data_IF_974140414199
#
_entry.id   IF_974140414199
#
_cell.length_a   1.000
_cell.length_b   1.000
_cell.length_c   1.000
_cell.angle_alpha   90.00
_cell.angle_beta   90.00
_cell.angle_gamma   90.00
#
_symmetry.space_group_name_H-M   'P 1'
#
loop_
_entity.id
_entity.type
_entity.pdbx_description
1 polymer ?
#
# COMPACT_ATOMS: atom_id res chain seq x y z
N UNK A 1 -12.00 34.44 0.77
CA UNK A 1 -10.95 33.77 -0.98
C UNK A 1 -11.56 33.46 -1.73
N UNK A 2 -11.09 34.82 -3.51
CA UNK A 2 -11.74 34.19 -4.31
C UNK A 2 -11.23 32.77 -5.27
N UNK A 3 -12.08 32.34 -5.78
CA UNK A 3 -11.91 30.77 -6.07
C UNK A 3 -11.06 30.65 -7.18
N UNK A 4 -10.36 29.74 -6.74
CA UNK A 4 -9.67 28.93 -7.83
C UNK A 4 -10.35 28.91 -9.22
N UNK A 5 -9.64 29.76 -10.20
CA UNK A 5 -10.51 29.85 -11.92
C UNK A 5 -10.42 28.55 -12.35
N UNK A 6 -11.54 28.10 -12.17
CA UNK A 6 -11.91 26.98 -13.36
C UNK A 6 -11.13 26.90 -14.77
N UNK A 7 -10.48 25.47 -15.20
CA UNK A 7 -9.91 25.75 -15.89
C UNK A 7 -10.03 26.68 -17.22
N UNK A 8 -9.45 26.99 -18.10
CA UNK A 8 -9.73 28.20 -19.00
C UNK A 8 -10.81 26.66 -20.25
N UNK A 9 -11.69 26.95 -20.29
CA UNK A 9 -13.16 26.00 -21.01
C UNK A 9 -13.99 25.53 -19.80
N UNK A 10 -13.73 25.24 -18.90
CA UNK A 10 -14.60 24.37 -17.75
C UNK A 10 -15.09 26.04 -17.44
N UNK A 11 -16.22 26.05 -16.74
CA UNK A 11 -17.24 26.51 -16.10
C UNK A 11 -17.79 26.26 -14.86
N UNK A 12 -17.32 26.72 -13.54
CA UNK A 12 -17.98 26.13 -12.19
C UNK A 12 -19.40 25.36 -12.15
N UNK A 13 -19.51 24.25 -11.82
CA UNK A 13 -20.80 23.40 -12.52
C UNK A 13 -21.85 23.94 -11.27
N UNK A 14 -21.54 24.18 -10.87
CA UNK A 14 -22.40 24.97 -9.52
C UNK A 14 -22.83 25.98 -9.53
N UNK A 15 -24.48 26.48 -9.21
CA UNK A 15 -24.83 27.78 -9.24
C UNK A 15 -24.36 28.40 -7.80
N UNK A 16 -24.04 27.67 -6.85
CA UNK A 16 -23.38 28.17 -5.55
C UNK A 16 -22.34 27.50 -4.86
N UNK A 17 -21.61 27.94 -3.79
CA UNK A 17 -20.07 27.76 -3.15
C UNK A 17 -20.88 27.86 -1.48
N UNK A 18 -20.96 27.26 -1.10
CA UNK A 18 -20.48 25.56 -0.31
C UNK A 18 -22.06 24.96 -1.20
N UNK A 19 -21.35 23.55 -1.79
CA UNK A 19 -22.59 22.97 -2.17
C UNK A 19 -22.06 21.37 -1.79
N UNK A 20 -23.20 20.52 -1.42
CA UNK A 20 -23.12 19.12 -1.63
C UNK A 20 -23.26 17.99 -3.04
N UNK A 21 -22.34 17.29 -2.56
CA UNK A 21 -21.82 16.41 -3.99
C UNK A 21 -22.11 15.11 -3.07
N UNK A 22 -22.46 14.09 -3.92
CA UNK A 22 -22.01 12.59 -2.94
C UNK A 22 -20.94 12.16 -3.47
N UNK A 23 -20.39 11.54 -2.48
CA UNK A 23 -19.15 11.15 -2.16
C UNK A 23 -18.75 9.83 -3.14
N UNK A 24 -19.15 8.99 -3.51
CA UNK A 24 -19.51 8.03 -4.88
C UNK A 24 -19.78 7.79 -5.98
N UNK A 25 -20.21 8.97 -5.57
CA UNK A 25 -21.61 9.55 -7.24
C UNK A 25 -20.50 8.90 -8.36
N UNK A 26 -21.76 8.94 -9.23
CA UNK A 26 -21.81 8.22 -11.01
C UNK A 26 -21.32 9.96 -11.74
N UNK A 27 -20.05 10.11 -12.65
CA UNK A 27 -20.51 10.71 -13.69
C UNK A 27 -21.37 11.70 -14.29
N UNK A 28 -21.77 12.60 -14.66
CA UNK A 28 -22.83 13.48 -15.59
C UNK A 28 -22.51 14.55 -15.53
N UNK A 29 -22.62 15.36 -16.86
CA UNK A 29 -22.36 16.65 -16.85
C UNK A 29 -22.53 16.73 -18.82
N UNK A 30 -23.31 17.85 -18.85
CA UNK A 30 -24.38 18.85 -19.92
C UNK A 30 -26.14 18.39 -19.81
N UNK A 31 -26.57 18.68 -18.51
CA UNK A 31 -27.66 17.79 -18.54
C UNK A 31 -28.02 17.06 -17.11
N UNK A 32 -27.46 17.52 -16.00
CA UNK A 32 -26.84 16.40 -15.09
C UNK A 32 -26.64 16.24 -13.91
N UNK A 33 -26.64 15.59 -13.29
CA UNK A 33 -25.83 15.67 -11.24
C UNK A 33 -24.47 15.37 -11.56
N UNK A 34 -23.83 16.42 -11.09
CA UNK A 34 -22.48 16.54 -10.91
C UNK A 34 -21.87 16.40 -9.80
N UNK A 35 -21.65 14.90 -9.65
CA UNK A 35 -21.42 14.09 -8.45
C UNK A 35 -20.26 12.76 -8.77
N UNK A 36 -19.45 13.40 -8.59
CA UNK A 36 -18.08 12.59 -9.33
C UNK A 36 -16.79 13.09 -7.87
N UNK A 37 -17.16 13.94 -6.92
CA UNK A 37 -16.23 14.12 -5.65
C UNK A 37 -15.08 13.74 -5.87
N UNK A 38 -14.54 12.15 -5.69
CA UNK A 38 -14.04 11.46 -5.58
C UNK A 38 -12.87 11.02 -6.92
N UNK A 39 -13.10 11.32 -7.62
CA UNK A 39 -12.47 11.73 -8.91
C UNK A 39 -11.82 12.67 -9.07
N UNK A 40 -12.55 14.01 -8.78
CA UNK A 40 -11.83 14.88 -8.81
C UNK A 40 -10.78 15.44 -7.86
N UNK A 41 -11.18 14.93 -6.32
CA UNK A 41 -10.00 15.17 -4.96
C UNK A 41 -9.05 14.20 -5.32
N UNK A 42 -9.27 13.02 -6.56
CA UNK A 42 -8.19 12.38 -6.35
C UNK A 42 -7.35 12.96 -7.34
N UNK A 43 -7.84 13.21 -8.60
CA UNK A 43 -7.05 14.09 -9.49
C UNK A 43 -6.21 15.42 -8.92
N UNK A 44 -6.80 16.04 -7.81
CA UNK A 44 -6.24 17.22 -7.52
C UNK A 44 -5.23 16.98 -6.56
N UNK A 45 -5.73 15.81 -5.84
CA UNK A 45 -4.56 15.92 -4.32
C UNK A 45 -3.60 14.97 -4.67
N UNK A 46 -3.59 13.83 -5.34
CA UNK A 46 -2.49 12.89 -5.88
C UNK A 46 -1.90 13.49 -6.72
N UNK A 47 -1.02 12.58 -7.44
CA UNK A 47 -0.51 13.17 -8.85
C UNK A 47 -0.16 11.55 -9.90
N UNK A 48 -1.29 10.93 -10.31
CA UNK A 48 -2.16 10.08 -10.75
C UNK A 48 -0.92 9.78 -12.12
N UNK A 49 -0.29 10.40 -12.73
CA UNK A 49 0.42 10.15 -14.15
C UNK A 49 1.91 9.96 -13.43
N UNK A 50 2.46 10.58 -12.03
CA UNK A 50 3.51 10.23 -12.08
C UNK A 50 3.81 9.26 -10.60
N UNK A 51 2.94 8.79 -10.21
CA UNK A 51 2.39 7.37 -8.90
C UNK A 51 2.42 6.08 -9.96
N UNK A 52 2.76 5.45 -9.08
CA UNK A 52 2.04 3.75 -9.19
C UNK A 52 0.63 3.92 -8.91
N UNK A 53 0.31 3.35 -10.01
CA UNK A 53 -1.52 2.53 -9.88
C UNK A 53 -1.96 2.51 -8.54
N UNK A 54 -1.40 1.13 -7.71
CA UNK A 54 -1.47 0.97 -6.71
C UNK A 54 -1.49 2.27 -5.20
N UNK A 55 -0.40 3.05 -5.07
CA UNK A 55 -0.49 4.08 -4.92
C UNK A 55 -1.96 5.53 -5.30
N UNK A 56 -2.11 5.11 -6.48
CA UNK A 56 -3.19 6.13 -6.63
C UNK A 56 -4.83 4.99 -6.25
N UNK A 57 -5.02 3.56 -6.05
CA UNK A 57 -5.82 3.41 -5.34
C UNK A 57 -5.78 3.73 -4.24
N UNK A 58 -4.48 3.34 -3.48
CA UNK A 58 -4.44 3.57 -1.83
C UNK A 58 -4.77 4.88 -2.09
N UNK A 59 -4.88 5.84 -2.65
CA UNK A 59 -5.11 7.46 -1.86
C UNK A 59 -6.56 7.43 -2.30
N UNK A 60 -7.11 6.64 -3.69
CA UNK A 60 -8.83 6.65 -3.23
C UNK A 60 -9.75 6.01 -2.40
N UNK A 61 -8.84 5.26 -1.40
CA UNK A 61 -9.74 4.70 -0.73
C UNK A 61 -9.92 4.95 0.74
N UNK A 62 -8.00 6.38 0.55
CA UNK A 62 -7.82 7.17 1.74
C UNK A 62 -8.99 8.34 1.64
N UNK A 63 -8.98 8.84 0.64
CA UNK A 63 -9.91 9.87 -0.04
C UNK A 63 -11.47 9.39 0.28
N UNK A 64 -12.13 8.54 0.14
CA UNK A 64 -13.27 7.69 0.15
C UNK A 64 -13.74 7.65 1.80
N UNK A 65 -12.56 6.69 2.54
CA UNK A 65 -12.43 7.24 4.19
C UNK A 65 -12.64 8.16 4.64
N UNK A 66 -11.72 9.36 4.38
CA UNK A 66 -11.70 10.69 4.92
C UNK A 66 -13.01 11.27 4.73
N UNK A 67 -13.42 11.08 3.43
CA UNK A 67 -15.04 11.93 2.91
C UNK A 67 -16.47 11.25 3.96
N UNK A 68 -15.97 10.12 4.24
CA UNK A 68 -17.15 9.32 4.74
C UNK A 68 -17.06 9.39 6.65
N UNK A 69 -15.48 9.80 6.91
CA UNK A 69 -15.66 10.28 8.52
C UNK A 69 -15.84 11.31 8.40
N UNK A 70 -16.06 12.02 7.96
CA UNK A 70 -16.30 13.63 7.57
C UNK A 70 -17.66 13.83 8.67
N UNK A 71 -18.39 12.91 7.62
CA UNK A 71 -20.00 12.80 7.47
C UNK A 71 -20.38 11.96 8.40
N UNK A 72 -20.00 10.63 9.07
CA UNK A 72 -20.22 9.79 9.44
C UNK A 72 -20.87 10.20 10.89
N UNK A 73 -21.14 11.55 11.74
CA UNK A 73 -21.84 11.66 12.43
C UNK A 73 -23.25 11.98 12.27
N UNK A 74 -23.36 12.31 10.77
CA UNK A 74 -24.56 12.38 10.28
C UNK A 74 -25.33 11.81 9.88
N UNK A 75 -24.80 10.19 9.19
CA UNK A 75 -24.75 9.17 8.68
C UNK A 75 -25.39 9.81 7.14
N UNK A 76 -24.53 10.31 6.76
CA UNK A 76 -25.04 11.27 5.23
C UNK A 76 -23.34 10.42 4.10
N UNK A 77 -24.10 10.30 2.68
CA UNK A 77 -23.61 9.71 1.53
C UNK A 77 -23.14 10.84 1.03
N UNK A 78 -23.38 12.57 0.93
CA UNK A 78 -23.00 13.79 0.28
C UNK A 78 -21.71 14.53 1.28
N UNK A 79 -21.41 14.83 0.86
CA UNK A 79 -20.03 16.15 1.51
C UNK A 79 -19.92 17.22 1.52
N UNK A 80 -19.85 18.07 1.80
CA UNK A 80 -19.47 19.74 1.18
C UNK A 80 -18.85 19.74 0.42
N UNK A 81 -18.28 20.74 -0.61
CA UNK A 81 -17.23 20.66 -1.29
C UNK A 81 -16.34 21.95 -0.76
N UNK A 82 -16.44 22.49 0.43
CA UNK A 82 -15.17 22.91 1.37
C UNK A 82 -13.87 22.53 0.94
N UNK A 83 -13.17 23.25 1.14
CA UNK A 83 -11.42 22.78 0.99
C UNK A 83 -11.36 23.15 3.13
N UNK A 84 -11.76 22.76 3.97
CA UNK A 84 -11.55 22.47 5.01
C UNK A 84 -11.75 20.94 5.09
N UNK A 85 -12.02 20.08 4.18
CA UNK A 85 -11.88 18.65 4.33
C UNK A 85 -10.45 18.43 3.50
N UNK A 86 -10.85 17.88 2.10
CA UNK A 86 -10.30 17.69 1.25
C UNK A 86 -10.22 19.07 -0.06
N UNK A 87 -9.26 19.08 -1.39
CA UNK A 87 -9.42 19.98 -1.98
C UNK A 87 -9.96 19.39 -3.02
N UNK A 88 -11.50 19.60 -3.65
CA UNK A 88 -11.93 19.42 -4.36
C UNK A 88 -12.05 20.54 -5.75
N UNK A 89 -12.08 20.49 -6.50
CA UNK A 89 -11.62 21.12 -7.72
C UNK A 89 -12.93 20.61 -9.03
N UNK A 90 -13.98 21.02 -9.21
CA UNK A 90 -14.87 20.53 -10.08
C UNK A 90 -14.05 20.77 -11.78
N UNK A 91 -13.93 19.66 -12.22
CA UNK A 91 -13.71 18.96 -13.41
C UNK A 91 -12.02 18.75 -13.70
N UNK A 92 -11.75 18.84 -12.11
CA UNK A 92 -9.80 18.01 -12.39
C UNK A 92 -9.82 16.87 -13.06
N UNK A 93 -10.36 16.01 -12.62
CA UNK A 93 -10.74 14.21 -13.28
C UNK A 93 -10.21 14.62 -14.96
N UNK A 94 -11.56 15.72 -15.54
CA UNK A 94 -11.85 16.12 -17.03
C UNK A 94 -10.57 16.95 -17.57
N UNK A 95 -10.07 17.33 -16.33
CA UNK A 95 -8.97 19.15 -16.71
C UNK A 95 -7.68 17.64 -17.15
N UNK A 96 -7.24 18.40 -18.67
CA UNK A 96 -6.16 17.18 -19.55
C UNK A 96 -5.57 17.29 -18.50
N UNK A 97 -3.99 16.15 -19.01
CA UNK A 97 -3.19 15.69 -19.44
C UNK A 97 -2.03 16.95 -18.60
N UNK A 98 -1.40 16.85 -17.59
CA UNK A 98 -0.40 17.92 -16.97
C UNK A 98 1.13 17.28 -17.75
N UNK A 99 1.34 16.43 -18.22
CA UNK A 99 2.66 15.93 -18.58
C UNK A 99 2.80 14.88 -19.22
N UNK A 100 2.13 13.72 -18.71
CA UNK A 100 2.78 12.46 -19.27
C UNK A 100 2.04 11.36 -19.47
N UNK A 101 0.14 11.93 -20.22
CA UNK A 101 -0.71 11.13 -20.70
C UNK A 101 -2.01 10.77 -20.18
N UNK A 102 -3.01 10.37 -20.49
CA UNK A 102 -4.24 10.14 -19.92
C UNK A 102 -4.18 9.52 -18.74
N UNK A 103 -4.34 10.37 -17.32
CA UNK A 103 -4.31 9.75 -15.90
C UNK A 103 -5.58 9.59 -15.50
N UNK A 104 -6.64 9.40 -16.73
CA UNK A 104 -8.57 9.12 -16.15
C UNK A 104 -7.98 7.55 -15.24
N UNK A 105 -7.47 6.43 -16.51
CA UNK A 105 -7.41 4.93 -16.45
C UNK A 105 -7.49 4.62 -14.88
N UNK A 106 -6.41 5.06 -14.49
CA UNK A 106 -5.72 4.10 -12.57
C UNK A 106 -6.59 5.12 -11.89
N UNK A 107 -7.24 6.36 -12.00
CA UNK A 107 -8.48 6.65 -11.13
C UNK A 107 -10.18 5.86 -11.71
N UNK A 108 -10.13 5.77 -12.59
CA UNK A 108 -11.38 5.00 -12.65
C UNK A 108 -10.70 3.61 -12.34
N UNK A 109 -9.91 2.78 -12.77
CA UNK A 109 -9.33 1.19 -11.90
C UNK A 109 -9.50 1.30 -10.25
N UNK A 110 -9.37 2.95 -9.99
CA UNK A 110 -9.35 3.04 -8.03
C UNK A 110 -10.81 3.58 -7.80
N UNK A 111 -11.53 3.86 -8.54
CA UNK A 111 -12.98 3.94 -8.10
C UNK A 111 -13.79 2.98 -8.22
N UNK A 112 -13.67 1.93 -8.88
CA UNK A 112 -13.96 0.08 -9.03
C UNK A 112 -14.19 -0.57 -7.54
N UNK A 113 -13.40 -0.43 -7.27
CA UNK A 113 -13.21 -0.73 -5.71
C UNK A 113 -13.90 -0.39 -4.46
N UNK A 114 -14.86 -0.34 -3.89
CA UNK A 114 -15.36 0.95 -2.90
C UNK A 114 -14.77 -0.21 -1.51
N UNK A 115 -13.36 0.20 -1.74
CA UNK A 115 -13.33 -0.33 -0.23
C UNK A 115 -13.31 1.15 0.95
N UNK A 116 -13.06 0.30 2.33
CA UNK A 116 -13.15 1.57 3.47
C UNK A 116 -12.22 0.78 4.26
N UNK A 117 -11.57 1.91 5.25
CA UNK A 117 -10.85 1.25 6.60
C UNK A 117 -11.51 1.64 8.23
N UNK A 118 -11.89 1.09 8.90
CA UNK A 118 -12.59 0.98 9.99
C UNK A 118 -12.07 0.75 11.00
N UNK A 119 -11.92 1.70 12.11
CA UNK A 119 -11.13 1.32 13.26
C UNK A 119 -11.77 -0.05 14.13
N UNK A 120 -10.89 -0.70 14.48
CA UNK A 120 -10.75 -2.34 14.97
C UNK A 120 -10.90 -1.88 16.87
N UNK A 121 -11.31 -2.44 17.65
CA UNK A 121 -12.43 -3.95 17.34
C UNK A 121 -13.96 -2.93 17.06
N UNK A 122 -13.82 -1.96 17.62
CA UNK A 122 -15.37 -1.05 18.00
C UNK A 122 -15.68 -0.50 16.79
N UNK A 123 -16.52 -0.61 15.51
CA UNK A 123 -16.72 0.01 14.22
C UNK A 123 -17.03 1.47 14.89
N UNK A 124 -16.93 2.68 14.49
CA UNK A 124 -17.93 3.61 14.16
C UNK A 124 -17.21 4.03 12.58
N UNK A 125 -18.08 4.10 11.81
CA UNK A 125 -18.09 3.65 10.56
C UNK A 125 -16.54 3.72 9.41
N UNK A 126 -15.87 4.80 9.93
CA UNK A 126 -14.80 5.04 9.47
C UNK A 126 -13.92 5.56 9.83
N UNK A 127 -12.53 5.64 9.44
CA UNK A 127 -11.39 6.14 10.10
C UNK A 127 -10.87 7.30 9.98
N UNK A 128 -9.83 8.09 10.56
CA UNK A 128 -9.31 9.36 10.15
C UNK A 128 -8.89 9.24 9.59
N UNK A 129 -8.47 9.19 8.02
CA UNK A 129 -8.00 9.10 7.41
C UNK A 129 -6.56 9.99 6.24
N UNK A 130 -5.65 10.78 7.79
CA UNK A 130 -5.23 11.59 7.14
C UNK A 130 -4.01 11.38 5.70
N UNK A 131 -3.92 12.19 5.24
CA UNK A 131 -2.48 11.99 4.05
C UNK A 131 -1.80 12.92 3.73
N UNK A 132 -1.01 12.99 3.06
CA UNK A 132 0.22 13.91 2.87
C UNK A 132 1.01 13.82 1.95
N UNK A 133 1.92 14.68 1.31
CA UNK A 133 2.73 14.23 -0.05
C UNK A 133 3.76 13.89 0.42
N UNK A 134 5.16 13.95 1.54
CA UNK A 134 5.95 13.22 1.52
C UNK A 134 6.73 13.21 2.82
N UNK A 135 7.66 12.74 3.43
CA UNK A 135 8.21 12.51 4.54
C UNK A 135 9.56 11.31 4.55
N UNK A 136 10.98 12.04 5.27
CA UNK A 136 11.91 10.45 5.04
C UNK A 136 11.61 9.88 6.69
N UNK A 137 11.73 8.68 6.40
CA UNK A 137 12.51 7.98 7.21
C UNK A 137 11.02 6.99 8.50
N UNK A 138 9.93 7.91 8.72
CA UNK A 138 9.03 7.70 9.38
C UNK A 138 7.68 9.01 9.27
N UNK A 139 6.56 8.17 9.12
CA UNK A 139 5.49 8.94 9.12
C UNK A 139 5.46 9.82 11.00
N UNK A 140 4.51 10.98 11.27
CA UNK A 140 4.09 11.25 12.42
C UNK A 140 3.06 10.40 13.49
N UNK A 141 2.75 10.72 14.58
CA UNK A 141 1.64 10.16 15.40
C UNK A 141 0.81 11.57 14.69
N UNK A 142 -0.78 11.02 14.86
CA UNK A 142 -1.95 11.74 14.48
C UNK A 142 -2.65 11.92 15.88
N UNK A 143 -4.11 12.44 15.82
CA UNK A 143 -4.68 12.30 16.86
C UNK A 143 -5.53 11.03 17.24
N UNK A 144 -5.36 9.75 16.30
CA UNK A 144 -6.16 9.10 16.56
C UNK A 144 -5.28 8.08 16.68
N UNK A 145 -5.82 6.47 17.19
CA UNK A 145 -5.45 5.57 17.62
C UNK A 145 -4.88 4.49 16.13
N UNK A 146 -5.71 5.09 15.02
CA UNK A 146 -5.08 4.51 13.42
C UNK A 146 -3.67 5.36 12.82
N UNK A 147 -3.23 6.54 13.60
CA UNK A 147 -2.30 7.48 12.69
C UNK A 147 -1.12 7.29 14.03
N UNK A 148 -0.56 6.36 14.11
CA UNK A 148 0.92 6.55 15.22
C UNK A 148 2.09 6.50 14.11
N UNK A 149 2.85 7.25 14.37
CA UNK A 149 4.11 7.00 13.77
C UNK A 149 4.67 5.86 13.48
N UNK A 150 4.50 5.58 12.31
CA UNK A 150 5.27 4.33 11.49
C UNK A 150 6.64 4.53 10.80
N UNK A 151 7.63 3.90 10.41
CA UNK A 151 8.99 3.49 10.12
C UNK A 151 9.09 3.21 8.04
N UNK A 152 9.23 4.44 7.82
CA UNK A 152 8.87 4.49 6.26
C UNK A 152 10.24 4.29 5.46
N UNK A 153 11.08 3.22 5.69
CA UNK A 153 12.65 3.24 5.70
C UNK A 153 13.02 3.63 3.98
N UNK A 154 11.89 3.02 2.79
CA UNK A 154 12.06 3.75 1.50
C UNK A 154 12.19 4.94 1.59
N UNK A 155 11.33 5.86 1.99
CA UNK A 155 11.48 7.01 2.19
C UNK A 155 12.72 7.62 2.59
N UNK A 156 13.91 7.48 1.45
CA UNK A 156 15.18 7.83 1.78
C UNK A 156 15.49 9.51 1.32
N UNK A 157 15.87 10.50 2.04
CA UNK A 157 16.03 11.72 1.51
C UNK A 157 17.34 11.52 0.58
N UNK A 158 18.44 10.88 0.45
CA UNK A 158 19.34 10.53 -0.67
C UNK A 158 18.44 10.07 -2.01
N UNK A 159 17.32 9.17 -1.92
CA UNK A 159 16.78 8.67 -2.68
C UNK A 159 15.25 9.79 -3.30
N UNK A 160 15.52 11.12 -3.10
CA UNK A 160 14.07 11.94 -2.99
C UNK A 160 13.17 12.19 -2.54
N UNK A 161 13.18 11.57 -1.11
CA UNK A 161 12.16 12.04 -0.18
C UNK A 161 12.51 13.40 0.50
N UNK A 162 11.85 14.28 0.79
CA UNK A 162 11.60 15.27 1.55
C UNK A 162 10.59 15.52 2.16
N UNK A 163 10.47 16.71 3.23
CA UNK A 163 9.56 16.46 4.31
C UNK A 163 8.64 17.85 3.79
N UNK A 164 7.23 17.07 3.46
CA UNK A 164 6.38 18.06 3.11
C UNK A 164 4.96 17.45 3.48
N UNK A 165 4.12 18.39 3.93
CA UNK A 165 2.49 18.17 4.32
C UNK A 165 2.61 17.97 5.63
N UNK A 166 1.99 17.84 6.86
CA UNK A 166 2.01 17.63 7.88
C UNK A 166 2.49 16.38 8.77
N UNK A 167 2.21 14.87 7.84
CA UNK A 167 2.92 14.16 8.06
C UNK A 167 2.64 12.73 8.74
N UNK A 168 1.04 12.63 8.95
CA UNK A 168 0.06 12.24 9.55
C UNK A 168 -0.38 10.74 8.72
N UNK A 169 -0.45 9.44 8.87
CA UNK A 169 -1.04 8.73 8.01
C UNK A 169 -0.08 8.60 6.07
N UNK A 170 -1.11 8.23 5.79
CA UNK A 170 -0.54 7.79 4.07
C UNK A 170 0.51 8.80 3.55
N UNK A 171 1.83 8.57 3.51
CA UNK A 171 2.90 8.95 2.51
C UNK A 171 2.54 8.62 0.87
N UNK A 172 2.25 9.81 0.26
CA UNK A 172 1.37 9.85 -1.12
C UNK A 172 2.72 9.17 -1.81
N UNK A 173 3.91 9.54 -1.72
CA UNK A 173 5.34 9.02 -2.07
C UNK A 173 5.71 8.51 -1.69
N UNK A 174 5.61 7.87 -0.79
CA UNK A 174 6.57 6.83 0.42
C UNK A 174 5.11 5.61 -0.81
N UNK A 175 4.20 5.26 -0.45
CA UNK A 175 3.02 4.87 -0.90
C UNK A 175 3.48 4.52 -2.35
N UNK A 176 3.77 5.38 -2.99
CA UNK A 176 4.14 4.88 -4.99
C UNK A 176 5.85 4.30 -5.03
N UNK A 177 6.60 4.73 -3.74
CA UNK A 177 7.96 3.86 -3.21
C UNK A 177 7.93 2.15 -3.01
N UNK A 178 6.81 2.25 -2.27
CA UNK A 178 6.52 0.70 -1.51
C UNK A 178 5.93 0.14 -2.79
N UNK A 179 5.35 0.49 -3.65
CA UNK A 179 4.77 -0.49 -4.80
C UNK A 179 5.50 -0.72 -5.76
N UNK A 180 6.40 -0.02 -5.86
CA UNK A 180 7.43 -0.03 -6.82
C UNK A 180 8.39 -0.98 -6.38
N UNK A 181 9.03 -0.90 -5.29
CA UNK A 181 10.46 -1.12 -4.19
C UNK A 181 11.78 -0.33 -5.14
N UNK A 182 11.41 1.03 -5.19
CA UNK A 182 12.21 1.99 -5.58
C UNK A 182 11.92 2.82 -4.54
N UNK A 183 13.07 3.89 -4.17
CA UNK A 183 13.29 5.08 -3.31
C UNK A 183 12.36 6.63 -4.21
N UNK A 184 12.53 6.34 -5.38
CA UNK A 184 11.91 7.10 -6.37
C UNK A 184 10.58 7.22 -6.24
N UNK A 185 9.87 8.16 -6.36
CA UNK A 185 8.10 7.49 -6.28
C UNK A 185 8.17 7.93 -7.25
N UNK A 186 7.93 8.41 -8.47
CA UNK A 186 7.83 8.70 -10.18
C UNK A 186 8.13 8.00 -11.22
N UNK A 187 7.05 7.27 -11.56
CA UNK A 187 7.05 6.36 -12.61
C UNK A 187 7.84 6.87 -14.04
N UNK A 188 8.16 7.78 -13.96
CA UNK A 188 7.98 8.58 -15.15
C UNK A 188 9.94 8.97 -14.99
N UNK A 189 10.23 8.83 -13.65
CA UNK A 189 11.63 8.64 -13.81
C UNK A 189 12.76 8.06 -14.24
N UNK A 190 13.86 8.17 -14.71
CA UNK A 190 14.61 7.57 -15.21
C UNK A 190 16.02 7.30 -14.07
N UNK A 191 15.74 7.98 -12.95
CA UNK A 191 16.28 8.09 -11.93
C UNK A 191 16.17 6.45 -10.84
N UNK A 192 16.96 5.80 -9.95
CA UNK A 192 16.44 4.18 -9.48
C UNK A 192 17.64 4.15 -8.05
N UNK A 193 16.56 3.93 -7.19
CA UNK A 193 17.50 3.33 -5.65
C UNK A 193 16.71 3.01 -5.36
N UNK A 194 17.18 1.28 -5.97
CA UNK A 194 16.10 -0.09 -5.66
C UNK A 194 16.41 -0.52 -4.33
N UNK A 195 14.79 -0.86 -3.89
CA UNK A 195 14.88 -1.21 -2.32
C UNK A 195 14.32 -2.46 -2.36
N UNK A 196 14.92 -3.41 -1.29
CA UNK A 196 14.70 -4.62 -1.19
C UNK A 196 13.26 -5.04 -1.29
N UNK A 197 12.64 -4.29 -1.03
CA UNK A 197 11.14 -5.04 -0.36
C UNK A 197 9.84 -4.25 -1.70
N UNK A 198 9.56 -4.55 -2.30
CA UNK A 198 7.86 -4.13 -3.26
C UNK A 198 6.45 -4.78 -2.98
N UNK A 199 5.37 -4.04 -2.65
CA UNK A 199 4.23 -4.29 -2.17
C UNK A 199 3.24 -4.60 -3.38
N UNK A 200 2.86 -5.95 -3.62
CA UNK A 200 2.20 -6.47 -4.58
C UNK A 200 0.47 -6.08 -4.53
N UNK A 201 0.00 -5.47 -3.02
CA UNK A 201 -0.99 -4.88 -3.20
C UNK A 201 -1.53 -4.07 -2.43
N UNK A 202 -2.12 -3.02 -3.10
CA UNK A 202 -2.76 -2.27 -2.05
C UNK A 202 -3.44 -1.86 -0.61
N UNK A 203 -3.59 -2.62 0.21
CA UNK A 203 -3.70 -3.80 1.14
C UNK A 203 -2.91 -3.65 2.23
N UNK A 204 -1.68 -3.71 1.62
CA UNK A 204 -0.06 -3.62 2.05
C UNK A 204 -0.10 -2.33 2.34
N UNK A 205 -0.12 -1.54 1.46
CA UNK A 205 0.29 -0.24 1.51
C UNK A 205 -0.85 0.87 2.88
N UNK A 206 -1.82 0.14 2.92
CA UNK A 206 -2.92 0.85 3.75
C UNK A 206 -2.62 0.33 5.15
N UNK A 207 -2.13 -0.75 5.26
CA UNK A 207 -2.22 -1.44 6.69
C UNK A 207 -0.95 -1.18 7.10
N UNK A 208 -0.11 -0.49 6.09
CA UNK A 208 1.58 -0.05 6.97
C UNK A 208 1.13 1.78 7.15
N UNK A 209 0.59 2.19 6.85
CA UNK A 209 0.15 3.42 7.23
C UNK A 209 -1.33 3.97 7.42
N UNK A 210 -2.16 3.00 8.44
CA UNK A 210 -3.27 3.47 9.08
C UNK A 210 -2.94 1.36 9.82
N UNK A 211 -2.67 2.00 11.07
CA UNK A 211 -2.90 0.84 12.57
C UNK A 211 -4.12 0.64 12.84
N UNK A 212 -4.15 -0.51 13.80
CA UNK A 212 -5.55 -0.62 14.18
C UNK A 212 -7.15 -0.47 13.19
N UNK A 213 -6.46 -0.96 11.74
CA UNK A 213 -7.63 -0.74 10.85
C UNK A 213 -7.89 -2.18 10.22
N UNK A 214 -9.22 -2.63 9.68
CA UNK A 214 -9.88 -3.50 9.23
C UNK A 214 -10.18 -2.81 8.01
N UNK A 215 -10.36 -3.47 6.66
CA UNK A 215 -11.00 -3.38 5.48
C UNK A 215 -12.42 -3.44 4.97
N UNK A 216 -13.12 -3.01 4.98
CA UNK A 216 -14.64 -3.35 4.53
C UNK A 216 -14.94 -2.89 2.66
N UNK A 217 -15.79 -3.59 2.69
CA UNK A 217 -16.48 -3.34 1.05
C UNK A 217 -17.63 -2.45 0.90
N UNK A 218 -18.34 -2.00 0.18
CA UNK A 218 -19.35 -1.12 0.08
C UNK A 218 -20.91 -2.02 0.41
N UNK A 219 -20.81 -3.42 0.95
CA UNK A 219 -21.75 -4.96 1.39
C UNK A 219 -21.91 -4.34 3.24
N UNK A 220 -20.22 -3.82 3.23
CA UNK A 220 -20.01 -3.88 4.72
C UNK A 220 -19.87 -4.79 5.35
N UNK A 221 -19.18 -6.02 4.48
CA UNK A 221 -18.12 -6.81 4.40
C UNK A 221 -16.86 -6.79 4.87
N UNK A 222 -16.29 -7.81 5.93
CA UNK A 222 -14.62 -7.30 5.90
C UNK A 222 -14.22 -8.69 4.92
N UNK A 223 -13.38 -7.44 4.24
CA UNK A 223 -12.39 -8.32 3.24
C UNK A 223 -10.55 -8.46 3.58
N UNK A 224 -10.56 -8.31 4.70
CA UNK A 224 -9.17 -8.73 5.06
C UNK A 224 -9.63 -10.30 6.37
N UNK A 225 -9.31 -11.18 5.94
CA UNK A 225 -9.92 -12.40 6.83
C UNK A 225 -9.41 -12.41 8.16
N UNK A 226 -8.35 -11.66 8.14
CA UNK A 226 -6.91 -12.00 9.45
C UNK A 226 -6.69 -10.48 10.29
N UNK A 227 -6.76 -10.53 11.34
CA UNK A 227 -6.10 -9.29 12.12
C UNK A 227 -4.61 -9.58 12.43
N UNK A 228 -4.27 -10.76 11.83
CA UNK A 228 -2.80 -10.85 11.52
C UNK A 228 -2.26 -10.66 10.45
N UNK A 229 -1.44 -9.34 10.76
CA UNK A 229 -1.01 -8.58 9.47
C UNK A 229 0.31 -8.70 9.42
N UNK A 230 0.74 -8.56 8.66
CA UNK A 230 2.29 -8.17 8.22
C UNK A 230 3.07 -7.63 7.18
N UNK A 231 4.22 -6.47 7.29
CA UNK A 231 4.34 -6.44 6.08
C UNK A 231 6.24 -6.44 6.10
N UNK A 232 6.69 -6.89 5.18
CA UNK A 232 8.22 -6.61 5.16
C UNK A 232 8.81 -5.00 4.87
N UNK A 233 9.72 -4.54 5.63
CA UNK A 233 10.26 -3.18 5.58
C UNK A 233 11.46 -3.07 4.56
N UNK A 234 12.33 -3.99 5.50
CA UNK A 234 13.60 -3.92 4.20
C UNK A 234 14.31 -5.63 4.78
N UNK A 235 14.60 -6.25 3.50
CA UNK A 235 15.36 -7.20 3.53
C UNK A 235 16.89 -7.01 3.34
N UNK A 236 17.45 -7.44 4.13
CA UNK A 236 19.41 -7.36 4.21
C UNK A 236 19.86 -9.02 3.81
N UNK A 237 21.06 -8.92 3.54
CA UNK A 237 21.76 -9.91 3.09
C UNK A 237 20.72 -10.93 2.10
N UNK A 238 20.32 -10.44 0.91
CA UNK A 238 19.55 -10.63 -0.39
C UNK A 238 20.89 -11.81 -0.69
N UNK A 239 20.30 -12.85 -1.46
CA UNK A 239 20.57 -14.00 -2.03
C UNK A 239 21.07 -13.00 -3.39
N UNK A 240 22.32 -13.39 -4.02
CA UNK A 240 22.96 -13.16 -5.27
C UNK A 240 21.48 -14.04 -6.51
N UNK A 241 21.25 -13.31 -7.13
CA UNK A 241 20.02 -13.56 -8.44
C UNK A 241 19.66 -14.70 -8.63
N UNK A 242 21.16 -15.36 -9.20
CA UNK A 242 21.92 -16.48 -9.25
C UNK A 242 22.34 -17.19 -7.81
N UNK A 243 21.90 -18.26 -7.43
CA UNK A 243 22.18 -19.04 -5.82
C UNK A 243 22.68 -20.53 -6.81
N UNK A 244 23.23 -20.96 -6.12
CA UNK A 244 24.15 -22.45 -6.01
C UNK A 244 23.18 -23.90 -5.33
N UNK A 245 22.53 -24.53 -5.91
CA UNK A 245 22.41 -25.93 -5.37
C UNK A 245 23.21 -25.98 -3.90
N UNK A 246 22.24 -26.37 -3.21
CA UNK A 246 23.04 -27.21 -1.59
C UNK A 246 23.26 -25.98 -0.65
N UNK A 247 23.53 -24.64 -1.42
CA UNK A 247 23.78 -23.61 -0.57
C UNK A 247 22.40 -23.06 0.50
N UNK A 248 23.54 -22.05 1.50
CA UNK A 248 22.35 -21.89 2.59
C UNK A 248 22.93 -20.43 2.67
N UNK A 249 21.47 -19.33 2.53
CA UNK A 249 21.75 -18.02 2.43
C UNK A 249 21.16 -17.54 4.05
N UNK A 250 21.44 -16.82 4.76
CA UNK A 250 21.03 -15.79 6.04
C UNK A 250 20.26 -14.55 5.79
N UNK A 251 19.07 -13.97 5.84
CA UNK A 251 18.28 -13.07 5.79
C UNK A 251 18.41 -12.51 6.96
N UNK A 252 18.23 -11.10 6.90
CA UNK A 252 17.85 -10.12 8.30
C UNK A 252 16.78 -9.80 7.60
N UNK A 253 15.84 -9.28 8.13
CA UNK A 253 14.08 -9.01 7.96
C UNK A 253 13.56 -8.01 8.96
N UNK A 254 13.56 -7.16 7.93
CA UNK A 254 12.70 -6.06 8.92
C UNK A 254 11.22 -6.09 8.48
N UNK A 255 10.16 -6.72 9.89
CA UNK A 255 9.10 -6.62 10.20
C UNK A 255 8.38 -5.76 10.17
N UNK A 256 6.98 -4.97 10.16
CA UNK A 256 6.46 -4.63 10.73
C UNK A 256 5.35 -5.32 11.09
N UNK A 257 4.17 -4.80 12.21
CA UNK A 257 3.09 -5.79 12.62
C UNK A 257 2.13 -4.45 12.28
N UNK A 258 1.53 -5.37 10.73
CA UNK A 258 0.37 -4.19 10.37
C UNK A 258 -1.37 -4.82 10.82
N UNK A 259 -0.85 -5.64 11.64
CA UNK A 259 -2.62 -6.35 12.15
C UNK A 259 -3.20 -5.10 12.88
N UNK A 260 -3.82 -5.70 13.60
CA UNK A 260 -4.78 -4.89 14.60
C UNK A 260 -4.42 -5.02 16.02
N UNK A 261 -4.02 -6.50 16.53
CA UNK A 261 -3.04 -6.76 17.89
C UNK A 261 -2.13 -6.73 18.20
N UNK A 262 -1.50 -6.32 19.00
CA UNK A 262 0.16 -6.51 19.45
C UNK A 262 0.39 -8.41 19.26
N UNK A 263 1.33 -8.24 18.63
CA UNK A 263 2.34 -10.02 18.90
C UNK A 263 2.71 -9.55 20.12
N UNK A 264 2.34 -11.07 21.42
CA UNK A 264 3.42 -11.00 22.09
C UNK A 264 4.26 -12.53 22.24
N UNK A 265 4.98 -12.95 23.30
CA UNK A 265 5.23 -13.85 23.27
C UNK A 265 4.46 -15.18 23.24
N UNK A 266 3.68 -14.89 23.68
CA UNK A 266 2.62 -16.00 23.84
C UNK A 266 2.15 -16.23 22.12
N UNK A 267 2.15 -15.69 21.37
CA UNK A 267 1.52 -16.03 20.21
C UNK A 267 2.23 -17.01 19.20
N UNK A 268 3.62 -17.08 19.72
CA UNK A 268 4.50 -18.16 19.15
C UNK A 268 4.64 -17.52 17.85
N UNK A 269 4.66 -16.46 17.79
CA UNK A 269 5.11 -15.13 16.24
C UNK A 269 6.70 -15.79 15.54
N UNK A 270 6.73 -15.92 14.34
CA UNK A 270 7.70 -16.55 14.03
C UNK A 270 7.96 -16.40 12.52
N UNK A 271 8.71 -15.39 12.07
CA UNK A 271 9.06 -15.16 10.63
C UNK A 271 9.65 -16.51 9.94
N UNK A 272 8.88 -16.86 9.03
CA UNK A 272 9.57 -18.56 8.30
C UNK A 272 9.57 -18.39 6.53
N UNK A 273 9.50 -19.39 5.67
CA UNK A 273 9.42 -19.23 4.63
C UNK A 273 9.35 -20.82 4.00
N UNK A 274 8.98 -20.73 2.27
CA UNK A 274 9.07 -21.43 1.79
C UNK A 274 9.70 -21.59 0.40
N UNK A 275 10.43 -22.21 0.30
CA UNK A 275 11.48 -22.06 -1.29
C UNK A 275 10.23 -22.69 -2.04
N UNK A 276 10.00 -22.30 -3.24
CA UNK A 276 9.54 -22.63 -4.16
C UNK A 276 9.67 -22.85 -5.92
N UNK A 277 9.68 -24.04 -6.32
CA UNK A 277 10.09 -24.26 -7.75
C UNK A 277 8.88 -24.46 -8.68
N UNK A 278 8.20 -24.03 -9.16
CA UNK A 278 6.59 -24.76 -9.72
C UNK A 278 5.53 -24.93 -8.67
N UNK A 279 5.18 -26.10 -8.75
CA UNK A 279 4.32 -26.30 -8.02
C UNK A 279 5.07 -26.84 -6.69
N UNK A 280 6.27 -27.09 -6.67
CA UNK A 280 6.88 -27.91 -5.51
C UNK A 280 7.79 -26.59 -4.05
N UNK A 281 7.17 -27.01 -3.32
CA UNK A 281 8.27 -26.28 -2.15
C UNK A 281 8.39 -26.62 -0.73
N UNK A 282 9.42 -26.38 -0.22
CA UNK A 282 10.50 -26.94 0.86
C UNK A 282 9.98 -26.16 1.98
N UNK A 283 10.03 -26.63 3.44
CA UNK A 283 9.68 -25.89 4.69
C UNK A 283 8.37 -25.19 4.59
N UNK A 284 7.66 -26.42 4.43
CA UNK A 284 6.41 -25.92 4.33
C UNK A 284 5.54 -26.31 5.82
N UNK A 285 6.44 -26.82 6.51
CA UNK A 285 6.28 -26.71 7.90
C UNK A 285 6.76 -25.94 8.97
N UNK A 286 7.04 -24.86 8.11
CA UNK A 286 7.81 -24.11 8.48
C UNK A 286 9.18 -24.40 9.91
N UNK A 287 9.60 -25.47 9.66
CA UNK A 287 10.97 -25.65 10.58
C UNK A 287 11.95 -24.39 10.42
N UNK A 288 12.27 -24.31 9.88
CA UNK A 288 13.29 -23.07 9.63
C UNK A 288 12.38 -21.79 9.68
N UNK A 289 13.08 -20.99 10.55
CA UNK A 289 12.34 -19.66 11.48
C UNK A 289 13.02 -19.02 12.28
N UNK A 290 12.69 -17.78 12.92
CA UNK A 290 13.07 -17.09 13.18
C UNK A 290 12.04 -16.26 14.48
N UNK A 291 12.28 -16.58 15.61
CA UNK A 291 10.92 -16.22 16.94
C UNK A 291 11.85 -14.91 16.81
N UNK A 292 9.92 -14.27 17.15
CA UNK A 292 9.99 -12.64 17.10
C UNK A 292 10.45 -12.07 18.42
N UNK A 293 11.07 -11.31 17.96
CA UNK A 293 12.76 -10.42 18.97
C UNK A 293 12.32 -9.69 20.14
N UNK A 294 10.72 -9.21 20.10
CA UNK A 294 10.16 -8.63 21.21
C UNK A 294 8.53 -8.46 20.77
N UNK A 295 7.35 -8.62 21.68
CA UNK A 295 6.59 -7.81 21.66
C UNK A 295 6.16 -6.53 20.57
N UNK A 296 5.41 -6.74 19.80
CA UNK A 296 5.46 -5.70 19.03
C UNK A 296 4.26 -5.46 18.74
N UNK A 297 3.74 -4.00 18.95
CA UNK A 297 2.35 -3.49 18.47
C UNK A 297 1.61 -2.95 17.34
N UNK A 298 0.93 -2.75 17.20
CA UNK A 298 0.32 -2.55 15.72
C UNK A 298 0.93 -0.81 15.34
N UNK A 299 1.46 -1.25 14.23
CA UNK A 299 2.06 -0.43 13.11
C UNK A 299 3.53 -0.22 13.36
N UNK A 300 4.46 -0.97 14.77
CA UNK A 300 5.31 -1.36 15.23
C UNK A 300 6.63 -2.14 14.26
N UNK A 301 7.68 -1.87 14.38
CA UNK A 301 8.32 -2.88 12.92
C UNK A 301 9.64 -3.48 14.14
N UNK A 302 10.19 -4.75 13.75
CA UNK A 302 11.66 -4.89 14.63
C UNK A 302 12.12 -5.72 13.12
N UNK A 303 13.52 -6.33 13.57
CA UNK A 303 14.38 -7.06 13.14
C UNK A 303 14.12 -8.38 13.02
N UNK A 304 14.09 -9.42 12.59
CA UNK A 304 14.43 -10.65 12.27
C UNK A 304 15.09 -11.01 11.71
N UNK A 305 16.66 -11.75 12.36
CA UNK A 305 18.00 -11.87 12.18
C UNK A 305 17.63 -13.25 11.96
N UNK A 306 19.00 -13.65 11.05
CA UNK A 306 19.71 -15.21 11.23
C UNK A 306 18.73 -15.81 10.56
N UNK A 307 17.72 -15.54 9.40
CA UNK A 307 16.89 -16.26 8.65
C UNK A 307 17.68 -17.51 7.70
N UNK A 308 18.17 -18.42 8.39
CA UNK A 308 18.70 -19.53 7.44
C UNK A 308 18.23 -20.23 6.18
N UNK A 309 18.10 -20.09 4.95
CA UNK A 309 17.23 -20.62 4.06
C UNK A 309 18.89 -21.28 3.40
N UNK A 310 18.21 -22.62 3.68
CA UNK A 310 18.77 -23.85 2.55
C UNK A 310 18.09 -24.14 1.23
N UNK A 311 19.03 -23.58 -0.09
CA UNK A 311 18.13 -23.94 -1.25
C UNK A 311 18.66 -25.94 -1.81
N UNK A 312 17.58 -26.43 -1.96
CA UNK A 312 17.62 -27.93 -2.45
C UNK A 312 18.51 -27.58 -3.15
N UNK A 313 19.59 -29.48 -3.24
CA UNK A 313 20.79 -29.49 -4.21
C UNK A 313 20.31 -30.26 -5.72
N UNK A 314 18.96 -30.96 -5.43
CA UNK A 314 18.58 -31.19 -6.89
C UNK A 314 17.66 -29.91 -7.71
N UNK A 315 17.18 -28.32 -7.34
CA UNK A 315 16.99 -27.71 -7.31
C UNK A 315 17.74 -27.45 -9.21
N UNK A 316 16.81 -26.44 -9.89
CA UNK A 316 17.77 -26.27 -10.60
C UNK A 316 16.85 -25.29 -12.08
N UNK A 317 17.32 -24.13 -12.50
CA UNK A 317 16.54 -22.89 -13.17
C UNK A 317 14.92 -21.87 -12.02
N UNK A 318 14.30 -21.63 -12.12
CA UNK A 318 13.73 -19.95 -11.12
C UNK A 318 13.13 -20.61 -10.16
N UNK A 319 13.28 -20.00 -9.18
CA UNK A 319 12.55 -20.27 -8.32
C UNK A 319 12.27 -19.08 -6.71
N UNK A 320 11.35 -19.25 -5.84
CA UNK A 320 11.17 -17.58 -4.89
C UNK A 320 11.56 -18.48 -3.65
N UNK A 321 11.91 -17.72 -2.80
CA UNK A 321 11.37 -17.27 -1.47
C UNK A 321 11.14 -16.67 -1.15
N UNK A 322 9.79 -17.28 -0.55
CA UNK A 322 8.43 -17.10 -0.37
C UNK A 322 8.58 -16.97 1.52
N UNK A 323 8.53 -15.74 2.03
CA UNK A 323 8.59 -15.42 3.22
C UNK A 323 7.07 -14.94 3.99
N UNK A 324 7.24 -15.67 4.75
CA UNK A 324 5.86 -15.61 5.95
C UNK A 324 6.02 -15.22 6.67
N UNK A 325 5.03 -14.58 8.16
CA UNK A 325 5.13 -14.87 9.56
C UNK A 325 3.84 -15.96 9.53
N UNK A 326 4.57 -17.00 11.04
CA UNK A 326 3.34 -17.74 11.77
C UNK A 326 3.01 -17.53 12.97
N UNK A 327 1.91 -17.96 13.10
CA UNK A 327 1.60 -17.48 14.81
C UNK A 327 1.17 -19.21 15.22
N UNK A 328 2.34 -19.80 15.65
CA UNK A 328 2.09 -21.29 15.72
C UNK A 328 2.28 -22.09 14.94
N UNK A 329 1.37 -22.68 13.92
CA UNK A 329 1.62 -23.65 13.21
C UNK A 329 0.65 -22.90 12.00
N UNK A 330 0.00 -22.38 12.22
CA UNK A 330 -0.45 -21.43 11.05
C UNK A 330 0.18 -20.24 10.07
N UNK A 331 0.20 -20.07 9.27
CA UNK A 331 0.77 -19.08 8.09
C UNK A 331 0.29 -17.54 8.14
N UNK A 332 0.31 -16.79 8.32
CA UNK A 332 -0.40 -15.58 8.07
C UNK A 332 -1.30 -15.37 6.88
N UNK A 333 -0.26 -15.63 5.47
CA UNK A 333 -1.22 -15.93 4.05
C UNK A 333 -2.45 -16.62 4.19
N UNK A 334 -2.58 -17.75 4.97
CA UNK A 334 -3.32 -18.80 4.95
C UNK A 334 -4.79 -18.09 5.08
N UNK A 335 -4.41 -17.48 6.11
CA UNK A 335 -5.35 -16.33 6.54
C UNK A 335 -5.81 -15.12 5.56
N UNK A 336 -5.58 -15.23 4.54
CA UNK A 336 -5.52 -14.69 3.22
C UNK A 336 -5.14 -13.25 3.19
N UNK A 337 -3.56 -13.21 4.38
CA UNK A 337 -2.85 -11.65 4.45
C UNK A 337 -1.84 -12.50 3.01
N UNK A 338 -1.27 -10.98 2.56
CA UNK A 338 0.00 -11.07 1.34
C UNK A 338 1.54 -11.95 1.89
N UNK A 339 2.34 -12.46 1.39
CA UNK A 339 3.40 -12.72 1.35
C UNK A 339 4.45 -11.53 0.87
N UNK A 340 5.68 -12.16 1.22
CA UNK A 340 6.80 -11.10 0.59
C UNK A 340 7.97 -12.59 -0.52
N UNK A 341 7.31 -12.42 -1.96
CA UNK A 341 8.28 -13.51 -2.43
C UNK A 341 10.14 -12.53 -3.00
N UNK A 342 10.86 -13.36 -2.80
CA UNK A 342 12.33 -13.18 -3.17
C UNK A 342 12.24 -13.46 -4.49
N UNK A 343 12.92 -13.45 -5.64
CA UNK A 343 12.99 -14.19 -6.76
C UNK A 343 14.38 -14.51 -7.27
N UNK A 344 14.79 -15.62 -7.43
CA UNK A 344 16.34 -16.51 -7.47
C UNK A 344 15.97 -17.45 -8.50
N UNK A 345 17.23 -17.59 -9.15
CA UNK A 345 17.56 -18.82 -10.15
C UNK A 345 18.03 -19.55 -9.53
N UNK A 346 18.05 -20.69 -9.60
CA UNK A 346 19.51 -22.28 -8.94
C UNK A 346 20.31 -22.65 -10.19
N UNK A 347 21.48 -22.25 -10.05
CA UNK A 347 22.41 -22.43 -10.97
C UNK A 347 22.85 -22.05 -12.26
N UNK A 348 21.65 -21.84 -12.89
CA UNK A 348 22.22 -20.79 -14.14
C UNK A 348 20.45 -20.83 -14.95
N UNK A 349 20.37 -19.48 -15.15
CA UNK A 349 19.18 -18.99 -15.71
C UNK A 349 19.46 -17.88 -16.88
N UNK A 350 18.54 -18.03 -17.62
CA UNK A 350 19.38 -16.16 -18.40
C UNK A 350 18.60 -15.30 -17.35
N UNK A 351 19.56 -14.34 -16.81
CA UNK A 351 18.83 -13.49 -16.18
C UNK A 351 18.09 -12.20 -16.50
N UNK A 352 17.68 -12.37 -17.46
CA UNK A 352 16.58 -11.46 -18.49
C UNK A 352 15.02 -12.06 -17.95
N UNK A 353 14.89 -12.72 -17.11
CA UNK A 353 13.86 -13.53 -16.56
C UNK A 353 13.97 -13.22 -15.19
N UNK A 354 14.62 -13.26 -14.51
CA UNK A 354 14.88 -12.98 -13.08
C UNK A 354 14.48 -11.06 -12.71
N UNK A 355 13.42 -11.14 -12.26
CA UNK A 355 13.38 -9.64 -11.74
C UNK A 355 14.41 -9.03 -10.64
N UNK A 356 15.83 -8.98 -11.52
CA UNK A 356 16.33 -7.49 -10.81
C UNK A 356 15.10 -6.65 -10.34
N UNK A 357 15.02 -5.87 -9.53
CA UNK A 357 13.73 -4.78 -9.03
C UNK A 357 14.21 -4.26 -10.25
N UNK A 358 13.58 -3.75 -11.40
CA UNK A 358 13.05 -2.67 -12.30
C UNK A 358 12.11 -2.85 -12.84
N UNK A 359 11.16 -1.48 -12.89
CA UNK A 359 10.68 -1.12 -13.48
C UNK A 359 9.27 -1.99 -13.62
N UNK A 360 8.30 -2.07 -12.68
CA UNK A 360 6.83 -1.60 -13.23
C UNK A 360 6.57 -3.00 -14.30
N UNK A 361 6.92 -4.32 -14.86
CA UNK A 361 6.43 -5.37 -15.36
C UNK A 361 5.18 -5.41 -14.69
N UNK A 362 4.13 -5.44 -15.13
CA UNK A 362 2.56 -6.27 -14.68
C UNK A 362 3.13 -7.69 -14.96
N UNK A 363 3.01 -9.04 -13.95
CA UNK A 363 2.44 -10.37 -14.33
C UNK A 363 1.07 -10.28 -14.39
N UNK A 364 0.21 -10.36 -15.91
CA UNK A 364 -0.87 -10.96 -15.69
C UNK A 364 -1.24 -11.81 -14.48
N UNK A 365 -2.21 -11.52 -13.71
CA UNK A 365 -2.81 -11.82 -12.23
C UNK A 365 -3.40 -13.53 -13.35
N UNK A 366 -2.97 -14.63 -12.61
CA UNK A 366 -3.43 -15.86 -13.51
C UNK A 366 -4.42 -16.49 -12.18
N UNK A 367 -5.69 -15.37 -12.37
CA UNK A 367 -7.21 -15.64 -11.82
C UNK A 367 -7.90 -15.67 -12.53
N UNK A 368 -8.22 -16.86 -13.27
CA UNK A 368 -9.05 -17.76 -14.07
C UNK A 368 -9.56 -18.85 -13.13
#
# INVERSE_FOLDING_TARGET
>A
MPAPLGQPGHVYPFSTNQVTVNIDGSAAYNGYTYNRYLRDVVAQETNPEAFHAKAVLAQAIAARTYAYYQVSAANETVIDNSASYQVYVPFRYDSRKRYYGDYRPPIEAAMQDRIYLVPYPNPPPYVFAEYFADRPGSTLSGATPNLIAVADPISQTGCGSSVSGHGHGLSQQGASRWARGDGYFNINSSASCPWSVSWQNTRQILAHYYTNTVFYDASGNAISPTFWRWNALEIRNLPPAVVQPGAVYTLDVQVQNTGAWSWTSQDDIRLSYQVCQGTSCTNTSGLYNVAMPQNLPPGNAAWFNGLSVPIPANWRGPAAIRLDVRRGPDWLAAGGWYTQDILICVSSCNPRFLPTMRRGGIFPDSSS
#
